data_IF_729902436261
#
_entry.id   IF_729902436261
#
_cell.length_a   1.000
_cell.length_b   1.000
_cell.length_c   1.000
_cell.angle_alpha   90.00
_cell.angle_beta   90.00
_cell.angle_gamma   90.00
#
_symmetry.space_group_name_H-M   'P 1'
#
loop_
_entity.id
_entity.type
_entity.pdbx_description
1 polymer ?
#
# COMPACT_ATOMS: atom_id res chain seq x y z
N UNK A 1 3.31 -17.50 -15.24
CA UNK A 1 5.01 -17.02 -15.26
C UNK A 1 5.37 -16.65 -14.29
N UNK A 2 4.09 -14.99 -14.17
CA UNK A 2 4.60 -13.81 -12.86
C UNK A 2 3.20 -14.05 -11.91
N UNK A 3 2.69 -15.17 -11.63
CA UNK A 3 1.52 -15.61 -10.77
C UNK A 3 2.00 -16.49 -9.56
N UNK A 4 1.39 -15.71 -8.17
CA UNK A 4 1.81 -16.26 -7.25
C UNK A 4 2.56 -17.66 -7.07
N UNK A 5 3.44 -17.96 -6.60
CA UNK A 5 4.27 -19.47 -6.69
C UNK A 5 4.43 -19.56 -4.59
N UNK A 6 3.23 -20.30 -3.96
CA UNK A 6 3.71 -20.48 -2.94
C UNK A 6 4.53 -21.58 -2.54
N UNK A 7 5.61 -22.31 -3.33
CA UNK A 7 6.50 -22.77 -3.20
C UNK A 7 8.26 -21.96 -3.28
N UNK A 8 7.93 -20.39 -3.97
CA UNK A 8 8.76 -20.17 -4.26
C UNK A 8 9.02 -18.90 -2.50
N UNK A 9 10.09 -18.91 -2.09
CA UNK A 9 10.63 -18.14 -0.69
C UNK A 9 10.48 -17.03 -0.72
N UNK A 10 10.88 -15.52 -1.92
CA UNK A 10 10.74 -14.63 -2.45
C UNK A 10 9.20 -14.34 -2.29
N UNK A 11 8.40 -15.37 -3.05
CA UNK A 11 6.94 -15.02 -3.52
C UNK A 11 6.41 -14.63 -2.16
N UNK A 12 6.62 -15.82 -1.42
CA UNK A 12 6.16 -16.17 -0.21
C UNK A 12 6.61 -14.82 0.64
N UNK A 13 7.70 -14.03 0.98
CA UNK A 13 8.15 -13.28 1.70
C UNK A 13 7.41 -11.87 1.51
N UNK A 14 7.54 -11.72 -0.06
CA UNK A 14 6.74 -10.79 -0.64
C UNK A 14 5.32 -10.58 -0.44
N UNK A 15 5.02 -11.74 -0.08
CA UNK A 15 3.06 -11.66 -0.12
C UNK A 15 3.44 -11.08 1.44
N UNK A 16 3.71 -11.85 2.30
CA UNK A 16 3.97 -11.46 3.80
C UNK A 16 4.23 -10.27 3.83
N UNK A 17 4.89 -9.38 3.37
CA UNK A 17 4.97 -7.55 3.36
C UNK A 17 4.59 -6.98 2.95
N UNK A 18 3.09 -7.34 2.05
CA UNK A 18 2.14 -6.69 1.57
C UNK A 18 1.39 -6.94 2.62
N UNK A 19 0.75 -8.11 3.47
CA UNK A 19 0.03 -8.09 4.62
C UNK A 19 0.55 -7.62 5.61
N UNK A 20 1.91 -7.47 6.21
CA UNK A 20 2.18 -6.32 7.41
C UNK A 20 2.48 -5.18 7.05
N UNK A 21 1.88 -4.54 5.51
CA UNK A 21 2.13 -3.23 5.10
C UNK A 21 0.15 -2.97 5.60
N UNK A 22 -0.62 -3.81 5.06
CA UNK A 22 -2.17 -3.95 5.41
C UNK A 22 -2.67 -3.32 6.29
N UNK A 23 -2.02 -4.25 7.13
CA UNK A 23 -1.89 -4.67 9.20
C UNK A 23 -1.73 -3.01 9.46
N UNK A 24 -0.71 -2.20 8.87
CA UNK A 24 -0.34 -1.12 9.38
C UNK A 24 -1.14 -0.24 9.09
N UNK A 25 -1.67 0.00 7.71
CA UNK A 25 -2.59 0.92 7.35
C UNK A 25 -3.82 1.04 7.99
N UNK A 26 -4.22 -0.29 8.09
CA UNK A 26 -5.37 -0.43 8.59
C UNK A 26 -5.28 -0.12 10.06
N UNK A 27 -4.34 0.12 11.02
CA UNK A 27 -4.25 0.53 12.39
C UNK A 27 -3.70 1.53 12.39
N UNK A 28 -3.31 2.30 11.35
CA UNK A 28 -2.53 3.54 11.03
C UNK A 28 -1.26 4.02 11.79
N UNK A 29 -0.67 2.88 12.06
CA UNK A 29 0.57 2.60 12.06
C UNK A 29 1.61 2.87 11.25
N UNK A 30 2.14 4.46 11.40
CA UNK A 30 2.70 4.95 10.26
C UNK A 30 4.63 4.43 10.57
N UNK A 31 5.01 4.28 11.65
CA UNK A 31 6.36 3.90 12.42
C UNK A 31 6.94 2.60 11.54
N UNK A 32 5.93 1.74 11.94
CA UNK A 32 6.21 -0.11 11.90
C UNK A 32 6.48 0.40 10.38
N UNK A 33 5.15 1.01 9.17
CA UNK A 33 5.07 1.23 8.03
C UNK A 33 5.82 1.67 7.19
N UNK A 34 6.76 2.70 7.65
CA UNK A 34 8.05 3.32 7.19
C UNK A 34 9.45 2.23 7.43
N UNK A 35 9.15 1.14 8.55
CA UNK A 35 10.30 0.45 8.44
C UNK A 35 10.05 -0.90 7.53
N UNK A 36 8.92 -0.87 6.43
CA UNK A 36 8.78 -1.60 5.40
C UNK A 36 9.73 -1.12 4.35
N UNK A 37 9.89 0.30 4.03
CA UNK A 37 10.42 1.05 3.07
C UNK A 37 11.90 1.20 2.72
N UNK A 38 12.51 2.04 1.79
CA UNK A 38 13.93 2.75 1.77
C UNK A 38 13.70 4.29 2.16
N UNK A 39 14.50 4.63 2.50
CA UNK A 39 14.36 6.30 2.90
C UNK A 39 14.41 7.03 1.62
N UNK A 40 14.69 6.44 0.47
CA UNK A 40 14.99 6.76 -0.72
C UNK A 40 13.36 6.66 -2.14
N UNK A 41 12.63 5.94 -1.19
CA UNK A 41 11.30 5.85 -2.05
C UNK A 41 10.52 6.98 -2.88
N UNK A 42 10.39 6.24 -4.02
CA UNK A 42 9.82 8.07 -4.70
C UNK A 42 8.11 7.19 -4.76
N UNK A 43 7.38 7.66 -5.12
CA UNK A 43 5.55 7.26 -5.09
C UNK A 43 4.74 7.91 -6.09
N UNK A 44 4.23 7.35 -6.55
CA UNK A 44 2.81 7.88 -6.96
C UNK A 44 1.61 7.77 -5.80
N UNK A 45 0.86 8.16 -6.00
CA UNK A 45 -0.34 8.16 -4.55
C UNK A 45 -1.73 8.30 -5.31
N UNK A 46 -2.60 8.28 -4.55
CA UNK A 46 -3.94 8.59 -5.12
C UNK A 46 -4.07 10.34 -4.07
N UNK A 47 -3.30 10.93 -3.54
CA UNK A 47 -3.42 12.56 -2.82
C UNK A 47 -2.10 13.42 -3.85
N UNK A 48 -1.26 12.49 -3.77
CA UNK A 48 -0.25 13.41 -4.28
C UNK A 48 0.51 12.69 -5.44
N UNK A 49 0.58 13.74 -6.45
CA UNK A 49 1.61 13.68 -7.62
C UNK A 49 2.81 12.44 -7.26
N UNK A 50 3.56 12.92 -7.02
CA UNK A 50 5.40 12.48 -6.98
C UNK A 50 5.35 12.89 -5.68
N UNK A 51 5.42 12.29 -4.53
CA UNK A 51 6.45 12.05 -4.01
C UNK A 51 7.88 11.72 -3.30
N UNK A 52 8.68 12.30 -3.20
CA UNK A 52 10.68 11.62 -3.26
C UNK A 52 10.85 11.89 -1.83
N UNK A 53 11.72 10.76 -1.33
CA UNK A 53 11.59 10.50 0.18
C UNK A 53 10.59 9.86 1.04
N UNK A 54 10.74 8.69 1.88
CA UNK A 54 9.95 8.12 2.97
C UNK A 54 9.06 9.14 4.45
N UNK A 55 9.98 10.44 4.54
CA UNK A 55 8.98 11.04 5.75
C UNK A 55 8.25 11.61 5.14
N UNK A 56 8.25 12.20 3.60
CA UNK A 56 7.55 13.15 3.31
C UNK A 56 5.74 12.02 2.60
N UNK A 57 6.56 10.75 1.94
CA UNK A 57 5.74 9.86 1.57
C UNK A 57 4.27 9.59 3.03
N UNK A 58 5.31 9.99 4.08
CA UNK A 58 4.29 9.05 5.30
C UNK A 58 3.64 10.45 5.40
N UNK A 59 4.26 12.24 5.56
CA UNK A 59 3.40 12.97 6.13
C UNK A 59 2.35 13.58 4.91
N UNK A 60 2.86 13.81 3.62
CA UNK A 60 1.83 14.42 2.85
C UNK A 60 1.05 13.19 1.80
N UNK A 61 1.15 11.73 1.67
CA UNK A 61 0.16 11.13 1.38
C UNK A 61 -0.55 9.96 2.55
N UNK A 62 0.23 9.33 3.38
CA UNK A 62 0.04 8.25 4.38
C UNK A 62 -1.20 8.91 5.13
N UNK A 63 -0.65 9.96 5.81
CA UNK A 63 -1.34 10.95 7.01
C UNK A 63 -2.97 11.48 6.30
N UNK A 64 -2.78 11.79 5.28
CA UNK A 64 -3.87 12.48 4.40
C UNK A 64 -4.81 11.16 3.77
N UNK A 65 -4.68 9.94 3.73
CA UNK A 65 -5.48 9.43 3.25
C UNK A 65 -5.75 8.11 4.40
N UNK A 66 -5.01 7.59 5.10
CA UNK A 66 -5.25 6.26 6.14
C UNK A 66 -6.09 6.77 7.09
N UNK A 67 -6.24 7.66 7.76
CA UNK A 67 -7.48 8.45 8.31
C UNK A 67 -8.70 8.30 7.93
N UNK A 68 -8.58 8.59 6.87
CA UNK A 68 -10.04 9.25 6.41
C UNK A 68 -10.24 7.28 5.34
N UNK A 69 -10.18 6.62 5.44
CA UNK A 69 -10.89 4.86 5.11
C UNK A 69 -10.82 4.67 6.13
N UNK A 70 -11.22 3.14 5.65
CA UNK A 70 -11.84 1.30 6.44
C UNK A 70 -11.81 0.59 5.74
N UNK A 71 -11.81 -0.51 6.35
CA UNK A 71 -11.34 -1.72 5.40
C UNK A 71 -10.16 -1.92 4.74
N UNK A 72 -8.87 -1.35 4.84
CA UNK A 72 -8.12 -1.23 3.75
C UNK A 72 -7.21 -3.02 2.99
N UNK A 73 -7.37 -3.52 2.11
CA UNK A 73 -7.23 -4.91 2.20
C UNK A 73 -6.45 -4.66 0.64
N UNK A 74 -4.99 -5.60 0.40
CA UNK A 74 -4.60 -6.02 -0.72
C UNK A 74 -5.07 -7.07 -0.96
N UNK A 75 -5.72 -7.22 -2.32
CA UNK A 75 -6.06 -8.23 -2.56
C UNK A 75 -5.04 -9.29 -3.71
N UNK A 76 -4.65 -10.18 -2.30
CA UNK A 76 -3.19 -10.88 -2.32
C UNK A 76 -3.61 -12.07 -3.82
N UNK A 77 -4.86 -12.58 -3.56
CA UNK A 77 -4.82 -13.57 -4.78
C UNK A 77 -4.78 -12.91 -6.26
N UNK A 78 -4.88 -11.34 -6.54
CA UNK A 78 -4.46 -10.90 -7.95
C UNK A 78 -3.20 -11.11 -8.07
N UNK A 79 -2.16 -10.85 -7.02
CA UNK A 79 -0.76 -10.80 -6.39
C UNK A 79 0.14 -11.53 -7.97
N UNK A 80 0.79 -10.66 -8.97
CA UNK A 80 1.81 -10.87 -9.91
C UNK A 80 3.34 -10.30 -9.06
N UNK A 81 4.41 -11.11 -8.88
CA UNK A 81 5.49 -10.55 -9.38
C UNK A 81 6.59 -11.08 -10.06
N UNK A 82 7.16 -10.14 -10.40
CA UNK A 82 8.65 -10.66 -11.18
C UNK A 82 10.12 -9.80 -10.21
N UNK A 83 10.33 -11.58 -10.36
CA UNK A 83 11.85 -11.38 -9.79
C UNK A 83 13.19 -11.21 -10.31
N UNK A 84 14.15 -10.65 -10.45
CA UNK A 84 15.40 -10.44 -10.66
C UNK A 84 15.75 -11.65 -10.85
N UNK A 85 16.69 -11.88 -11.87
CA UNK A 85 17.85 -12.99 -11.92
C UNK A 85 18.69 -13.26 -10.44
N UNK A 86 19.12 -12.22 -9.81
CA UNK A 86 19.99 -12.21 -8.43
C UNK A 86 18.74 -12.41 -7.49
N UNK A 87 17.56 -12.18 -7.43
CA UNK A 87 16.21 -11.71 -6.28
C UNK A 87 16.67 -10.74 -5.36
N UNK A 88 17.18 -10.05 -6.08
CA UNK A 88 17.53 -8.55 -5.69
C UNK A 88 16.22 -7.49 -5.30
N UNK A 89 15.54 -7.86 -6.53
CA UNK A 89 14.88 -7.25 -6.98
C UNK A 89 13.23 -7.76 -7.49
N UNK A 90 12.45 -7.10 -7.00
CA UNK A 90 11.09 -7.49 -7.68
C UNK A 90 9.92 -6.21 -7.94
N UNK A 91 9.25 -6.31 -8.90
CA UNK A 91 8.06 -5.57 -9.26
C UNK A 91 7.51 -6.48 -9.26
N UNK A 92 5.89 -5.64 -8.74
CA UNK A 92 4.70 -6.41 -8.35
C UNK A 92 3.77 -5.87 -8.36
N UNK A 93 2.86 -6.41 -8.69
CA UNK A 93 1.21 -5.84 -9.33
C UNK A 93 0.23 -6.54 -8.69
N UNK A 94 -0.95 -5.75 -8.17
CA UNK A 94 -1.84 -5.83 -7.61
C UNK A 94 -2.99 -5.10 -7.40
N UNK A 95 -4.20 -5.65 -7.22
CA UNK A 95 -5.64 -4.89 -6.93
C UNK A 95 -6.04 -4.41 -4.97
N UNK A 96 -6.02 -3.45 -4.91
CA UNK A 96 -6.48 -2.83 -3.71
C UNK A 96 -7.82 -2.59 -3.44
N UNK A 97 -8.62 -2.81 -2.03
CA UNK A 97 -9.63 -2.03 -1.61
C UNK A 97 -9.62 -1.25 -0.64
N UNK A 98 -11.22 -1.10 -0.16
CA UNK A 98 -10.93 0.06 0.98
C UNK A 98 -12.57 0.72 0.69
N UNK A 99 -12.80 1.44 1.79
CA UNK A 99 -14.03 2.08 1.98
C UNK A 99 -13.79 4.06 2.32
N UNK A 100 -13.99 4.45 1.50
CA UNK A 100 -14.21 5.52 1.77
C UNK A 100 -15.20 6.38 2.03
N UNK A 101 -15.53 7.59 1.81
CA UNK A 101 -16.62 8.51 2.78
C UNK A 101 -16.85 9.71 2.11
N UNK A 102 -18.13 9.86 1.48
CA UNK A 102 -18.59 11.00 0.96
C UNK A 102 -18.42 12.26 1.77
N UNK A 103 -18.78 13.39 2.22
CA UNK A 103 -18.72 14.39 2.88
C UNK A 103 -19.85 14.65 3.51
N UNK A 104 -20.81 14.03 3.60
CA UNK A 104 -22.68 13.54 4.17
C UNK A 104 -21.79 12.23 4.92
N UNK A 105 -20.71 11.46 4.62
CA UNK A 105 -20.84 10.14 5.59
C UNK A 105 -21.15 9.17 5.17
N UNK A 106 -21.52 9.30 3.48
CA UNK A 106 -22.15 8.17 3.17
C UNK A 106 -20.50 7.59 2.53
N UNK A 107 -20.89 5.90 2.73
CA UNK A 107 -19.85 4.84 2.49
C UNK A 107 -19.96 4.76 0.82
N UNK A 108 -18.82 4.71 0.55
CA UNK A 108 -18.25 3.71 -1.10
C UNK A 108 -17.20 3.24 -1.29
N UNK A 109 -17.15 2.16 -2.30
CA UNK A 109 -16.28 1.14 -2.35
C UNK A 109 -15.47 2.25 -2.90
N UNK A 110 -13.80 2.06 -2.28
CA UNK A 110 -12.95 2.90 -2.81
C UNK A 110 -11.88 1.64 -3.66
N UNK A 111 -11.46 1.34 -4.62
CA UNK A 111 -10.87 0.34 -5.06
C UNK A 111 -9.98 1.18 -6.05
N UNK A 112 -8.73 0.24 -6.57
CA UNK A 112 -7.76 0.61 -7.42
C UNK A 112 -6.87 -0.26 -7.47
N UNK A 113 -5.51 -0.39 -8.08
CA UNK A 113 -4.65 -0.87 -8.52
C UNK A 113 -2.90 -0.35 -8.00
N UNK A 114 -2.64 -0.98 -7.92
CA UNK A 114 -0.88 -0.81 -7.35
C UNK A 114 0.10 -1.43 -8.09
N UNK A 115 1.20 -0.77 -8.55
CA UNK A 115 2.83 -1.15 -8.87
C UNK A 115 3.31 -0.93 -7.46
N UNK A 116 4.28 -1.92 -6.74
CA UNK A 116 5.04 -1.41 -6.35
C UNK A 116 6.37 -2.16 -6.19
N UNK A 117 7.41 -1.65 -6.17
CA UNK A 117 8.72 -2.32 -6.62
C UNK A 117 9.79 -2.43 -5.11
N UNK A 118 9.99 -3.50 -5.04
CA UNK A 118 11.05 -4.28 -4.18
C UNK A 118 12.38 -4.40 -4.11
N UNK A 119 13.65 -3.92 -3.20
CA UNK A 119 14.63 -4.44 -3.22
C UNK A 119 15.03 -5.02 -2.25
N UNK A 120 16.40 -5.41 -2.39
CA UNK A 120 16.76 -6.10 -0.79
C UNK A 120 18.56 -6.03 -1.21
N UNK A 121 19.13 -5.79 -0.08
CA UNK A 121 20.74 -5.27 0.06
C UNK A 121 21.72 -6.46 -0.19
N UNK A 122 20.96 -8.04 -0.29
CA UNK A 122 21.38 -9.16 -0.23
C UNK A 122 20.44 -10.28 -0.50
N UNK A 123 20.68 -11.71 -0.18
CA UNK A 123 19.69 -12.59 -0.36
C UNK A 123 19.20 -13.27 1.16
N UNK A 124 19.80 -12.38 2.39
CA UNK A 124 19.29 -12.88 3.07
C UNK A 124 18.62 -11.66 4.09
N UNK A 125 18.65 -10.38 3.35
CA UNK A 125 18.14 -9.05 3.98
C UNK A 125 16.30 -9.38 3.66
N UNK A 126 15.30 -8.11 4.68
CA UNK A 126 14.43 -8.13 4.18
C UNK A 126 13.68 -7.28 2.46
N UNK A 127 13.32 -7.13 2.33
CA UNK A 127 12.35 -6.14 0.68
C UNK A 127 11.94 -5.15 1.53
N UNK A 128 12.39 -4.22 0.26
CA UNK A 128 12.29 -2.93 0.92
C UNK A 128 11.40 -2.19 0.02
N UNK A 129 10.13 -1.08 0.38
CA UNK A 129 9.24 -0.50 -0.67
C UNK A 129 10.62 0.49 -1.74
N UNK A 130 10.60 0.48 -3.11
CA UNK A 130 11.54 1.74 -3.15
C UNK A 130 10.90 2.37 -4.40
N UNK A 131 9.64 1.94 -4.69
CA UNK A 131 8.59 2.85 -5.48
C UNK A 131 7.23 2.11 -5.25
N UNK A 132 6.38 2.97 -5.36
CA UNK A 132 4.77 2.91 -5.31
C UNK A 132 4.16 3.87 -6.46
N UNK A 133 3.06 2.72 -6.83
CA UNK A 133 2.59 3.62 -7.54
C UNK A 133 0.83 3.35 -7.46
N UNK A 134 -0.16 3.91 -6.72
CA UNK A 134 -1.16 3.86 -6.50
C UNK A 134 -2.69 4.22 -7.50
N UNK A 135 -3.43 4.10 -8.00
CA UNK A 135 -4.18 4.47 -8.54
C UNK A 135 -5.59 4.02 -8.68
N UNK A 136 -6.61 4.80 -8.44
CA UNK A 136 -8.17 4.70 -8.24
C UNK A 136 -8.77 3.82 -9.01
N UNK A 137 -9.75 2.74 -9.80
CA UNK A 137 -10.16 2.82 -10.22
C UNK A 137 -11.20 3.73 -11.18
N UNK A 138 -12.14 3.86 -12.36
CA UNK A 138 -12.13 5.00 -12.89
C UNK A 138 -13.71 5.00 -12.35
N UNK A 139 -14.00 6.08 -12.09
CA UNK A 139 -15.47 6.45 -11.40
C UNK A 139 -14.97 6.43 -9.81
N UNK A 140 -14.17 6.23 -9.33
CA UNK A 140 -13.45 5.68 -7.81
C UNK A 140 -13.87 7.39 -7.66
N UNK A 141 -14.29 8.09 -6.50
CA UNK A 141 -13.98 9.29 -5.93
C UNK A 141 -12.29 9.73 -4.99
N UNK A 142 -11.79 10.74 -5.37
CA UNK A 142 -10.25 10.72 -5.25
C UNK A 142 -10.42 10.91 -3.73
N UNK A 143 -11.24 11.68 -3.31
CA UNK A 143 -11.38 12.25 -1.69
C UNK A 143 -12.29 10.76 -0.87
N UNK A 144 -11.97 10.98 0.37
CA UNK A 144 -12.60 10.40 1.41
C UNK A 144 -12.19 11.53 2.51
N UNK A 145 -13.95 11.53 3.09
CA UNK A 145 -13.79 13.02 3.90
C UNK A 145 -13.59 11.99 6.03
N UNK A 146 -13.36 10.47 5.68
CA UNK A 146 -13.70 10.09 6.83
C UNK A 146 -14.76 9.78 7.27
N UNK A 147 -15.39 8.51 7.93
CA UNK A 147 -16.28 7.99 8.81
C UNK A 147 -16.21 8.83 9.90
N UNK A 148 -17.43 9.08 10.09
CA UNK A 148 -17.59 10.42 11.00
C UNK A 148 -18.33 9.69 12.17
N UNK A 149 -19.23 8.86 12.02
CA UNK A 149 -19.99 8.06 12.68
C UNK A 149 -18.87 7.12 13.70
N UNK A 150 -17.69 7.27 13.61
CA UNK A 150 -16.72 6.50 14.54
C UNK A 150 -15.73 7.45 15.21
N UNK A 151 -15.88 8.53 15.06
CA UNK A 151 -15.16 9.74 15.78
C UNK A 151 -16.41 10.32 17.41
N UNK A 152 -17.43 9.83 17.02
CA UNK A 152 -18.26 10.31 17.97
C UNK A 152 -18.78 9.19 18.94
N UNK A 153 -18.07 7.90 19.25
CA UNK A 153 -17.90 6.83 19.85
C UNK A 153 -16.48 6.59 21.39
N UNK A 154 -15.65 7.81 20.72
CA UNK A 154 -14.26 7.94 21.51
C UNK A 154 -14.74 9.04 22.72
N UNK A 155 -15.65 9.30 23.03
CA UNK A 155 -16.14 10.73 24.35
C UNK A 155 -16.55 9.69 25.84
#
# INVERSE_FOLDING_TARGET
MYEFNPNDKDHVSIKSWFKSWENYVQNKDFELAKALFNNEVISFGTWMDIVQGLDKLCNDQWKNIWPTITNFEFLTETLFIQISPDSLFANTILVWNSVGYSKQGKSFERTGRATVTLKKLNKNSNWKGIHTHFSLNRGVPQKSFGNFNYKNTNI
#
